data_IF_825421134081
#
_entry.id   IF_825421134081
#
_cell.length_a   1.000
_cell.length_b   1.000
_cell.length_c   1.000
_cell.angle_alpha   90.00
_cell.angle_beta   90.00
_cell.angle_gamma   90.00
#
_symmetry.space_group_name_H-M   'P 1'
#
loop_
_entity.id
_entity.type
_entity.pdbx_description
1 polymer ?
#
# COMPACT_ATOMS: atom_id res chain seq x y z
N UNK A 1 16.08 11.39 22.70
CA UNK A 1 15.82 11.82 21.93
C UNK A 1 16.89 11.54 20.44
N UNK A 2 17.12 10.40 19.38
CA UNK A 2 17.80 10.10 18.25
C UNK A 2 17.84 11.45 17.51
N UNK A 3 19.44 11.39 17.15
CA UNK A 3 19.57 12.76 15.75
C UNK A 3 19.10 12.47 14.66
N UNK A 4 18.79 13.01 14.07
CA UNK A 4 18.35 12.65 12.45
C UNK A 4 19.40 11.72 11.55
N UNK A 5 20.74 12.05 12.05
CA UNK A 5 21.79 10.96 11.96
C UNK A 5 21.16 9.58 12.16
N UNK A 6 21.29 9.50 13.26
CA UNK A 6 20.80 7.85 14.04
C UNK A 6 19.66 7.39 13.27
N UNK A 7 18.37 7.93 13.23
CA UNK A 7 17.26 8.20 12.36
C UNK A 7 17.56 7.41 10.96
N UNK A 8 18.29 8.22 10.65
CA UNK A 8 18.99 7.80 9.25
C UNK A 8 19.21 6.65 8.71
N UNK A 9 20.41 6.00 9.74
CA UNK A 9 21.33 4.95 9.66
C UNK A 9 20.69 3.83 10.08
N UNK A 10 19.46 4.15 10.94
CA UNK A 10 18.62 2.68 11.19
C UNK A 10 17.29 2.37 10.83
N UNK A 11 16.73 3.56 10.45
CA UNK A 11 15.33 3.66 9.54
C UNK A 11 15.19 3.25 8.02
N UNK A 12 16.66 3.93 7.53
CA UNK A 12 16.52 4.35 5.89
C UNK A 12 16.08 3.15 5.01
N UNK A 13 16.66 1.79 5.46
CA UNK A 13 16.41 0.65 4.61
C UNK A 13 14.95 0.26 4.87
N UNK A 14 14.37 0.11 6.00
CA UNK A 14 12.55 0.28 6.62
C UNK A 14 12.43 1.22 5.35
N UNK A 15 12.78 2.56 5.54
CA UNK A 15 12.10 3.22 4.84
C UNK A 15 11.90 3.27 3.17
N UNK A 16 12.74 2.89 2.51
CA UNK A 16 13.18 2.00 1.35
C UNK A 16 12.28 1.13 1.04
N UNK A 17 12.28 0.24 2.35
CA UNK A 17 11.16 -1.10 1.86
C UNK A 17 9.57 -0.77 2.15
N UNK A 18 9.03 0.17 2.61
CA UNK A 18 8.13 1.15 2.27
C UNK A 18 7.33 1.07 1.07
N UNK A 19 7.96 2.32 0.62
CA UNK A 19 8.31 2.99 -0.91
C UNK A 19 8.17 1.85 -2.00
N UNK A 20 9.12 1.22 -1.78
CA UNK A 20 9.26 -0.09 -2.59
C UNK A 20 7.92 -0.98 -2.89
N UNK A 21 7.31 -1.29 -1.68
CA UNK A 21 6.33 -1.97 -1.99
C UNK A 21 5.35 -1.70 -3.25
N UNK A 22 5.13 -0.07 -3.42
CA UNK A 22 4.60 0.90 -4.09
C UNK A 22 5.27 0.94 -5.53
N UNK A 23 6.39 1.60 -5.18
CA UNK A 23 6.76 2.68 -6.43
C UNK A 23 7.58 1.56 -7.57
N UNK A 24 8.15 0.37 -6.80
CA UNK A 24 8.98 -0.45 -7.63
C UNK A 24 9.95 -0.40 -8.65
N UNK A 25 10.64 1.03 -8.02
CA UNK A 25 11.64 1.37 -8.86
C UNK A 25 12.71 2.22 -7.65
N UNK A 26 13.83 1.59 -8.02
CA UNK A 26 14.79 1.62 -7.11
C UNK A 26 15.28 3.44 -6.97
N UNK A 27 15.59 3.69 -8.02
CA UNK A 27 15.84 5.10 -7.91
C UNK A 27 14.60 6.08 -7.41
N UNK A 28 13.61 6.13 -7.64
CA UNK A 28 13.07 6.74 -7.22
C UNK A 28 12.47 6.33 -5.73
N UNK A 29 12.71 5.19 -5.54
CA UNK A 29 12.22 4.32 -4.19
C UNK A 29 13.77 5.69 -3.12
N UNK A 30 14.30 5.75 -3.94
CA UNK A 30 15.88 6.36 -2.95
C UNK A 30 15.58 7.75 -2.83
N UNK A 31 15.03 8.36 -3.68
CA UNK A 31 14.51 9.86 -4.28
C UNK A 31 13.67 10.40 -3.55
N UNK A 32 12.64 9.52 -3.06
CA UNK A 32 11.72 9.60 -1.92
C UNK A 32 12.22 9.48 -0.42
N UNK A 33 12.96 8.44 -0.33
CA UNK A 33 13.28 8.52 1.40
C UNK A 33 14.37 9.46 1.53
N UNK A 34 15.42 9.82 0.23
CA UNK A 34 16.58 10.98 0.79
C UNK A 34 15.79 11.73 0.91
N UNK A 35 14.45 12.89 0.27
CA UNK A 35 13.15 14.07 0.46
C UNK A 35 12.67 13.93 2.22
N UNK A 36 12.49 12.65 2.48
CA UNK A 36 12.19 12.39 3.81
C UNK A 36 13.12 12.80 4.96
N UNK A 37 14.15 12.62 4.67
CA UNK A 37 15.11 12.37 5.55
C UNK A 37 15.94 13.95 5.56
N UNK A 38 15.85 14.21 4.67
CA UNK A 38 16.23 16.09 4.41
C UNK A 38 15.04 16.45 4.27
N UNK A 39 13.90 16.62 5.08
CA UNK A 39 12.36 17.31 5.58
C UNK A 39 13.12 17.11 7.09
N UNK A 40 13.34 16.14 7.53
CA UNK A 40 13.59 15.64 8.66
C UNK A 40 14.33 16.32 9.05
N UNK A 41 15.58 16.58 8.59
CA UNK A 41 16.60 17.72 8.69
C UNK A 41 16.81 18.76 9.42
N UNK A 42 15.78 18.88 8.24
CA UNK A 42 15.51 20.59 8.23
C UNK A 42 14.47 21.14 9.58
N UNK A 43 13.78 20.09 9.48
CA UNK A 43 12.77 20.34 10.65
C UNK A 43 13.37 19.70 12.31
N UNK A 44 14.47 19.18 12.41
CA UNK A 44 15.30 18.88 13.50
C UNK A 44 14.89 19.58 14.71
N UNK A 45 15.00 20.78 14.71
CA UNK A 45 15.00 21.34 16.12
C UNK A 45 13.51 21.57 16.25
N UNK A 46 12.80 21.14 15.81
CA UNK A 46 11.08 21.11 15.77
C UNK A 46 10.51 19.99 16.04
N UNK A 47 11.07 18.70 15.81
CA UNK A 47 10.42 17.57 15.44
C UNK A 47 10.33 17.28 17.24
N UNK A 48 8.85 16.45 17.23
CA UNK A 48 8.60 16.16 18.22
C UNK A 48 7.79 14.71 17.71
N UNK A 49 8.03 13.71 18.23
CA UNK A 49 7.40 12.25 17.54
C UNK A 49 6.56 11.82 18.87
N UNK A 50 5.20 11.86 18.89
CA UNK A 50 4.06 11.40 19.99
C UNK A 50 3.89 10.01 19.67
N UNK A 51 4.58 9.21 18.58
CA UNK A 51 4.41 7.65 18.27
C UNK A 51 5.77 7.00 18.50
N UNK A 52 5.73 5.69 18.21
CA UNK A 52 7.18 4.93 18.02
C UNK A 52 7.55 5.95 16.96
N UNK A 53 9.04 5.73 16.86
CA UNK A 53 9.31 6.55 15.54
C UNK A 53 9.13 5.20 14.41
N UNK A 54 9.18 4.36 13.95
CA UNK A 54 9.07 3.28 13.47
C UNK A 54 7.75 3.64 12.42
N UNK A 55 6.45 4.06 13.64
CA UNK A 55 5.02 4.22 13.04
C UNK A 55 5.05 6.11 12.21
N UNK A 56 5.94 6.54 13.08
CA UNK A 56 6.32 8.02 12.38
C UNK A 56 6.50 7.95 10.76
N UNK A 57 7.89 7.26 10.79
CA UNK A 57 8.14 6.80 9.30
C UNK A 57 7.31 6.64 8.13
N UNK A 58 6.59 5.15 8.70
CA UNK A 58 6.19 4.81 7.83
C UNK A 58 4.98 5.85 7.54
N UNK A 59 4.63 6.14 8.15
CA UNK A 59 3.48 7.16 7.76
C UNK A 59 4.14 8.62 6.56
N UNK A 60 5.07 8.66 7.46
CA UNK A 60 5.95 9.80 5.67
C UNK A 60 6.16 9.39 4.79
N UNK A 61 6.69 7.65 4.77
CA UNK A 61 7.09 7.23 3.60
C UNK A 61 5.86 6.83 2.47
N UNK A 62 4.51 6.30 3.06
CA UNK A 62 3.01 6.21 2.50
C UNK A 62 3.05 7.26 2.47
N UNK A 63 2.83 8.55 2.90
CA UNK A 63 2.05 9.72 2.23
C UNK A 63 2.91 10.32 1.18
N UNK A 64 4.28 10.25 1.17
CA UNK A 64 4.78 10.76 0.42
C UNK A 64 5.06 9.95 -0.80
N UNK A 65 4.63 8.40 -1.10
CA UNK A 65 4.25 7.51 -1.77
C UNK A 65 3.29 7.68 -2.80
N UNK A 66 2.51 8.20 -1.91
CA UNK A 66 0.75 8.35 -2.21
C UNK A 66 0.96 9.63 -3.30
N UNK A 67 1.42 10.65 -2.52
CA UNK A 67 1.63 11.94 -3.51
C UNK A 67 2.31 11.45 -4.49
N UNK A 68 3.34 11.01 -4.99
CA UNK A 68 3.75 10.72 -6.37
C UNK A 68 3.58 10.20 -6.70
N UNK A 69 2.43 8.75 -6.77
CA UNK A 69 1.50 8.13 -7.38
C UNK A 69 0.29 8.62 -7.63
N UNK A 70 -0.23 9.56 -7.21
CA UNK A 70 -1.14 10.77 -7.44
C UNK A 70 -0.69 11.58 -8.70
N UNK A 71 0.73 11.84 -8.01
CA UNK A 71 0.93 13.13 -9.58
C UNK A 71 1.73 12.72 -10.96
N UNK A 72 2.30 11.23 -10.43
CA UNK A 72 2.63 10.86 -11.41
C UNK A 72 1.93 10.05 -12.22
N UNK A 73 0.55 9.09 -12.15
CA UNK A 73 -0.39 8.34 -12.66
C UNK A 73 -1.91 9.15 -12.17
N UNK A 74 -1.90 10.34 -12.18
CA UNK A 74 -3.20 11.02 -12.00
C UNK A 74 -3.91 10.90 -13.07
N UNK A 75 -4.10 10.14 -14.49
CA UNK A 75 -4.96 10.02 -15.16
C UNK A 75 -5.28 8.26 -15.19
N UNK A 76 -4.44 8.05 -14.77
CA UNK A 76 -5.25 6.24 -14.15
C UNK A 76 -5.95 5.88 -13.02
N UNK A 77 -5.75 6.80 -11.87
CA UNK A 77 -6.93 6.93 -10.96
C UNK A 77 -7.73 7.92 -10.99
N UNK A 78 -8.23 8.76 -12.17
CA UNK A 78 -9.40 9.28 -12.64
C UNK A 78 -9.87 8.85 -13.33
N UNK A 79 -9.75 7.93 -14.36
CA UNK A 79 -9.89 6.67 -15.49
C UNK A 79 -10.91 5.73 -14.31
N UNK A 80 -10.49 5.48 -13.49
CA UNK A 80 -10.86 4.41 -11.78
C UNK A 80 -12.16 4.86 -11.78
N UNK A 81 -12.30 6.39 -11.62
CA UNK A 81 -13.96 6.95 -11.40
C UNK A 81 -14.69 6.75 -12.43
N UNK A 82 -14.36 6.56 -13.49
CA UNK A 82 -15.20 6.87 -14.61
C UNK A 82 -15.65 4.90 -15.19
N UNK A 83 -14.53 4.46 -14.60
CA UNK A 83 -15.12 2.72 -15.19
C UNK A 83 -15.92 2.34 -14.44
N UNK A 84 -16.95 1.72 -14.98
CA UNK A 84 -18.27 1.29 -14.29
C UNK A 84 -17.41 -0.73 -13.94
N UNK A 85 -16.45 -0.77 -12.90
CA UNK A 85 -16.34 -2.47 -12.92
C UNK A 85 -17.44 -3.11 -12.44
N UNK A 86 -17.86 -4.06 -13.50
CA UNK A 86 -19.10 -4.77 -13.17
C UNK A 86 -18.80 -6.02 -12.41
N UNK A 87 -17.66 -6.66 -12.46
CA UNK A 87 -17.45 -7.25 -11.69
C UNK A 87 -16.79 -6.80 -10.40
N UNK A 88 -16.95 -5.97 -9.82
CA UNK A 88 -16.53 -5.23 -8.67
C UNK A 88 -18.09 -5.16 -7.73
N UNK A 89 -19.07 -5.29 -8.81
CA UNK A 89 -20.30 -5.11 -7.93
C UNK A 89 -21.02 -7.21 -8.05
N UNK A 90 -20.38 -7.92 -8.22
CA UNK A 90 -21.15 -9.22 -8.43
C UNK A 90 -21.14 -9.44 -6.74
N UNK A 91 -21.78 -10.32 -6.35
CA UNK A 91 -21.91 -10.42 -4.79
C UNK A 91 -21.01 -11.26 -4.66
N UNK A 92 -20.26 -11.40 -4.06
CA UNK A 92 -18.98 -11.76 -2.79
C UNK A 92 -19.43 -13.50 -2.57
N UNK A 93 -18.79 -14.60 -3.82
CA UNK A 93 -18.72 -16.37 -3.76
C UNK A 93 -18.43 -16.22 -2.01
N UNK A 94 -19.31 -17.41 -1.86
CA UNK A 94 -18.87 -17.59 -0.24
C UNK A 94 -17.57 -17.85 -0.01
N UNK A 95 -16.78 -17.68 1.52
CA UNK A 95 -15.78 -18.28 1.39
C UNK A 95 -15.27 -19.53 1.50
N UNK A 96 -14.75 -20.12 0.02
CA UNK A 96 -14.03 -22.04 0.47
C UNK A 96 -13.25 -21.63 1.65
N UNK A 97 -13.86 -22.59 2.46
CA UNK A 97 -12.91 -22.74 3.68
C UNK A 97 -11.47 -23.32 3.14
N UNK A 98 -10.35 -22.96 3.51
CA UNK A 98 -9.06 -22.98 3.11
C UNK A 98 -8.74 -24.01 4.15
N UNK A 99 -9.31 -24.93 4.17
CA UNK A 99 -9.02 -26.57 5.05
C UNK A 99 -7.61 -27.36 4.52
N UNK A 100 -6.61 -27.76 5.09
CA UNK A 100 -5.47 -28.55 4.96
C UNK A 100 -4.33 -28.44 4.66
N UNK A 101 -4.56 -26.43 4.34
CA UNK A 101 -3.09 -26.06 4.03
C UNK A 101 -2.49 -25.59 5.46
N UNK A 102 -0.81 -25.65 5.29
CA UNK A 102 -0.19 -25.34 6.17
C UNK A 102 -0.42 -23.66 5.99
N UNK A 103 -0.07 -23.31 6.82
CA UNK A 103 0.10 -21.72 7.63
C UNK A 103 1.06 -21.19 6.09
N UNK A 104 2.03 -21.40 6.72
CA UNK A 104 3.47 -21.32 5.84
C UNK A 104 3.14 -21.04 4.56
N UNK A 105 2.51 -22.50 3.86
CA UNK A 105 2.18 -22.91 2.29
C UNK A 105 1.05 -21.69 2.10
N UNK A 106 0.28 -21.26 2.79
CA UNK A 106 -0.95 -20.36 2.52
C UNK A 106 -0.62 -18.99 2.42
N UNK A 107 0.54 -18.30 3.18
CA UNK A 107 1.02 -17.34 3.38
C UNK A 107 1.83 -16.82 1.91
N UNK A 108 2.42 -17.73 1.78
CA UNK A 108 3.21 -17.77 0.41
C UNK A 108 2.38 -17.80 -0.91
N UNK A 109 1.48 -18.07 -1.32
CA UNK A 109 0.08 -18.52 -1.62
C UNK A 109 -0.56 -16.98 -2.03
N UNK A 110 -0.77 -16.30 -0.67
CA UNK A 110 -1.12 -15.22 -1.06
C UNK A 110 -0.48 -13.96 -1.16
N UNK A 111 1.06 -14.17 -0.83
CA UNK A 111 1.89 -12.69 -1.21
C UNK A 111 2.43 -13.03 -2.76
N UNK A 112 2.06 -14.54 -3.71
CA UNK A 112 2.15 -14.47 -5.17
C UNK A 112 0.90 -13.65 -5.46
N UNK A 113 -0.23 -14.26 -5.18
CA UNK A 113 -1.47 -13.87 -5.12
C UNK A 113 -1.98 -12.14 -5.38
N UNK A 114 -1.41 -11.90 -4.15
CA UNK A 114 -1.47 -10.35 -4.04
C UNK A 114 -0.13 -9.76 -5.22
N UNK A 115 0.72 -9.97 -5.38
CA UNK A 115 1.70 -9.77 -6.23
C UNK A 115 1.29 -9.66 -7.78
N UNK A 116 0.76 -10.64 -8.27
CA UNK A 116 -0.56 -10.57 -9.31
C UNK A 116 -1.90 -10.02 -9.30
N UNK A 117 -2.07 -9.29 -8.44
CA UNK A 117 -3.40 -8.24 -8.67
C UNK A 117 -2.87 -6.94 -9.72
N UNK A 118 -4.03 -6.63 -10.61
CA UNK A 118 -3.58 -5.24 -11.37
C UNK A 118 -2.93 -4.02 -10.59
N UNK A 119 -1.60 -3.45 -10.89
CA UNK A 119 -1.25 -2.60 -10.29
C UNK A 119 -2.41 -1.56 -9.15
N UNK A 120 -3.44 -1.08 -9.83
CA UNK A 120 -4.00 0.04 -9.02
C UNK A 120 -4.93 -0.98 -7.57
N UNK A 121 -5.43 -2.01 -8.24
CA UNK A 121 -5.76 -2.83 -7.05
C UNK A 121 -5.11 -3.28 -6.12
N UNK A 122 -4.11 -3.89 -6.38
CA UNK A 122 -3.11 -4.25 -5.63
C UNK A 122 -2.33 -3.18 -4.36
N UNK A 123 -2.73 -1.61 -5.25
CA UNK A 123 -1.64 -0.27 -4.23
C UNK A 123 -2.81 -0.62 -3.48
N UNK A 124 -4.56 0.05 -3.87
CA UNK A 124 -5.18 -0.12 -2.80
C UNK A 124 -5.61 -0.92 -1.88
N UNK A 125 -5.49 -2.09 -1.99
CA UNK A 125 -5.50 -3.51 -1.04
C UNK A 125 -4.39 -3.30 -0.40
N UNK A 126 -2.90 -3.08 -0.38
CA UNK A 126 -2.07 -3.13 0.08
C UNK A 126 -2.13 -2.11 1.31
N UNK A 127 -2.80 -0.36 0.55
CA UNK A 127 -2.67 0.78 2.09
C UNK A 127 -3.90 0.31 2.94
N UNK A 128 -4.49 -0.47 2.62
CA UNK A 128 -5.75 -0.64 3.69
C UNK A 128 -5.21 -1.70 4.37
N UNK A 129 -4.29 -2.83 3.54
CA UNK A 129 -4.16 -4.07 4.89
C UNK A 129 -3.08 -4.01 4.95
N UNK A 130 -1.66 -3.60 4.88
CA UNK A 130 -0.53 -3.44 5.12
C UNK A 130 -0.18 -2.09 6.35
N UNK A 131 -0.52 -1.28 5.40
CA UNK A 131 -0.23 0.13 6.04
C UNK A 131 -1.74 0.86 7.09
N UNK A 132 -2.32 -0.18 7.10
CA UNK A 132 -3.50 0.42 8.23
C UNK A 132 -4.35 1.94 7.60
N UNK A 133 -4.42 2.25 6.22
CA UNK A 133 -5.23 3.14 5.80
C UNK A 133 -6.64 3.11 5.76
N UNK A 134 -7.43 3.77 6.21
CA UNK A 134 -8.61 3.94 6.37
C UNK A 134 -9.43 4.28 4.54
N UNK A 135 -10.28 3.40 4.08
CA UNK A 135 -10.90 4.05 3.00
C UNK A 135 -11.06 5.58 2.67
N UNK A 136 -11.35 6.11 3.72
CA UNK A 136 -11.30 7.84 3.61
C UNK A 136 -10.39 8.46 3.33
N UNK A 137 -8.78 7.71 4.29
CA UNK A 137 -7.73 8.32 3.92
C UNK A 137 -7.02 7.81 2.52
N UNK A 138 -7.02 6.55 1.98
CA UNK A 138 -6.84 6.41 0.63
C UNK A 138 -7.56 7.08 -0.27
N UNK A 139 -9.00 7.60 -0.16
CA UNK A 139 -9.55 8.26 -1.37
C UNK A 139 -9.15 9.54 -1.66
N UNK A 140 -8.64 9.83 -0.38
CA UNK A 140 -8.35 11.59 -0.12
C UNK A 140 -6.66 12.11 -0.44
N UNK A 141 -6.32 11.09 -0.42
CA UNK A 141 -4.45 10.82 -1.23
C UNK A 141 -4.86 10.76 -2.56
N UNK A 142 -5.40 9.99 -2.79
CA UNK A 142 -5.36 9.35 -3.74
C UNK A 142 -6.37 10.36 -4.98
N UNK A 143 -6.98 10.99 -4.33
CA UNK A 143 -8.16 12.25 -4.94
C UNK A 143 -9.57 11.39 -5.95
N UNK A 144 -9.18 9.74 -5.09
CA UNK A 144 -10.95 9.25 -5.86
C UNK A 144 -11.82 9.40 -5.12
N UNK A 145 -13.20 8.64 -5.17
CA UNK A 145 -13.88 8.41 -4.07
C UNK A 145 -13.98 7.38 -3.61
N UNK A 146 -14.20 7.72 -2.10
CA UNK A 146 -14.57 5.95 -1.34
C UNK A 146 -14.92 4.98 -1.83
N UNK A 147 -16.03 5.34 -2.53
CA UNK A 147 -16.60 4.35 -3.37
C UNK A 147 -15.87 3.27 -4.62
N UNK A 148 -15.10 3.90 -5.13
CA UNK A 148 -13.93 3.46 -6.09
C UNK A 148 -12.91 2.82 -4.99
N UNK A 149 -12.51 2.87 -3.91
CA UNK A 149 -11.51 2.44 -2.78
C UNK A 149 -12.42 1.05 -2.51
N UNK A 150 -13.63 1.27 -2.02
CA UNK A 150 -14.60 0.00 -2.17
C UNK A 150 -14.61 -0.76 -3.06
N UNK A 151 -14.41 -0.81 -4.34
CA UNK A 151 -14.87 -1.02 -5.61
C UNK A 151 -13.70 -2.26 -5.68
N UNK A 152 -12.36 -1.37 -5.45
CA UNK A 152 -11.02 -1.64 -5.72
C UNK A 152 -10.42 -2.78 -4.60
N UNK A 153 -10.90 -2.91 -2.90
CA UNK A 153 -10.90 -3.76 -1.95
C UNK A 153 -11.36 -4.75 -2.68
N UNK A 154 -12.89 -4.84 -3.12
CA UNK A 154 -13.80 -5.50 -3.52
C UNK A 154 -13.27 -6.95 -4.69
N UNK A 155 -12.56 -6.00 -5.41
CA UNK A 155 -12.23 -6.74 -6.74
C UNK A 155 -10.76 -7.20 -6.51
N UNK A 156 -9.90 -6.77 -4.96
CA UNK A 156 -8.67 -7.70 -4.98
C UNK A 156 -9.14 -8.91 -4.23
N UNK A 157 -10.13 -8.56 -3.22
CA UNK A 157 -10.64 -9.77 -2.38
C UNK A 157 -11.26 -10.75 -3.44
N UNK A 158 -11.83 -10.37 -4.25
CA UNK A 158 -12.38 -11.49 -5.11
C UNK A 158 -11.28 -12.34 -5.56
N UNK A 159 -10.25 -11.23 -6.43
CA UNK A 159 -8.86 -12.38 -7.57
C UNK A 159 -8.00 -13.05 -6.15
N UNK A 160 -8.08 -12.83 -4.63
CA UNK A 160 -7.40 -13.54 -4.04
C UNK A 160 -7.90 -14.72 -3.79
N UNK A 161 -9.56 -14.89 -3.64
CA UNK A 161 -9.99 -15.98 -2.78
C UNK A 161 -10.13 -17.23 -4.17
N UNK A 162 -10.32 -16.30 -5.72
CA UNK A 162 -10.29 -17.44 -6.81
C UNK A 162 -8.54 -18.02 -7.13
N UNK A 163 -7.72 -16.92 -7.01
CA UNK A 163 -6.26 -17.35 -7.00
C UNK A 163 -6.09 -18.46 -5.46
N UNK A 164 -6.31 -18.67 -4.58
CA UNK A 164 -5.93 -19.63 -3.70
C UNK A 164 -6.90 -20.62 -3.87
N UNK A 165 -8.42 -20.49 -4.31
CA UNK A 165 -8.97 -22.01 -4.36
C UNK A 165 -8.72 -22.36 -5.79
N UNK A 166 -7.89 -21.71 -6.66
CA UNK A 166 -7.64 -22.57 -7.75
C UNK A 166 -6.48 -23.83 -7.66
N UNK A 167 -5.88 -23.26 -6.25
CA UNK A 167 -4.83 -24.57 -5.99
C UNK A 167 -5.17 -25.78 -6.08
N UNK A 168 -6.36 -25.76 -5.67
CA UNK A 168 -7.43 -27.18 -4.75
C UNK A 168 -7.56 -28.09 -5.70
N UNK A 169 -7.33 -28.23 -7.44
CA UNK A 169 -7.16 -28.76 -8.44
C UNK A 169 -7.05 -30.57 -8.33
#
# INVERSE_FOLDING_TARGET
MDSVEQLFKQHYAFVCNVINRYVHDRSKTEDIAQEIFAELWTKRDQLVIHTSVTAYLRRMAVTRTLNYLRDTKKHTWQELETTIDLEANQPMLQPTVIQDMEEAELKQRLDQAIQSLPEKCRIVFMLNRMDEMSYAEVADHLQISVKTVENQIGKALKLLRLAVSQHRG
#
